data_IF_253791110361
#
_entry.id   IF_253791110361
#
_cell.length_a   1.000
_cell.length_b   1.000
_cell.length_c   1.000
_cell.angle_alpha   90.00
_cell.angle_beta   90.00
_cell.angle_gamma   90.00
#
_symmetry.space_group_name_H-M   'P 1'
#
loop_
_entity.id
_entity.type
_entity.pdbx_description
1 polymer ?
#
# COMPACT_ATOMS: atom_id res chain seq x y z
N UNK A 1 11.39 6.04 -10.67
CA UNK A 1 12.14 5.08 -9.97
C UNK A 1 10.73 4.29 -9.76
N UNK A 2 10.63 2.44 -9.78
CA UNK A 2 9.28 2.47 -9.63
C UNK A 2 10.20 1.28 -8.26
N UNK A 3 9.77 1.91 -6.84
CA UNK A 3 10.45 1.32 -5.70
C UNK A 3 9.31 -0.23 -5.33
N UNK A 4 9.68 -0.69 -4.92
CA UNK A 4 9.75 -2.54 -4.71
C UNK A 4 9.50 -2.51 -2.86
N UNK A 5 8.24 -2.79 -2.56
CA UNK A 5 8.21 -3.71 -1.29
C UNK A 5 7.53 -4.59 -0.57
N UNK A 6 8.02 -5.03 0.12
CA UNK A 6 7.49 -6.54 0.29
C UNK A 6 6.22 -6.51 2.04
N UNK A 7 5.42 -7.14 1.41
CA UNK A 7 3.90 -6.81 2.62
C UNK A 7 3.24 -8.29 2.49
N UNK A 8 3.01 -8.59 3.53
CA UNK A 8 1.79 -9.66 4.10
C UNK A 8 0.47 -9.10 3.66
N UNK A 9 0.23 -10.18 2.86
CA UNK A 9 -1.29 -9.99 2.09
C UNK A 9 -2.27 -10.29 3.23
N UNK A 10 -2.24 -11.04 4.40
CA UNK A 10 -2.99 -10.85 5.67
C UNK A 10 -3.01 -9.79 6.20
N UNK A 11 -2.54 -8.80 6.13
CA UNK A 11 -1.82 -7.30 6.89
C UNK A 11 -2.78 -6.22 5.52
N UNK A 12 -3.30 -6.70 4.62
CA UNK A 12 -4.10 -5.66 3.66
C UNK A 12 -5.53 -5.37 4.74
N UNK A 13 -5.12 -3.77 3.96
CA UNK A 13 -6.32 -2.52 4.59
C UNK A 13 -7.56 -2.64 3.58
N UNK A 14 -7.10 -2.75 2.62
CA UNK A 14 -8.42 -3.31 1.26
C UNK A 14 -7.36 -3.30 0.33
N UNK A 15 -8.54 -3.52 -0.68
CA UNK A 15 -8.19 -4.19 -2.06
C UNK A 15 -9.06 -3.51 -3.23
N UNK A 16 -8.74 -3.13 -4.33
CA UNK A 16 -9.82 -2.73 -5.34
C UNK A 16 -9.03 -2.53 -6.84
N UNK A 17 -9.99 -3.02 -7.89
CA UNK A 17 -9.58 -3.11 -9.18
C UNK A 17 -9.78 -1.30 -9.83
N UNK A 18 -10.47 -0.60 -9.30
CA UNK A 18 -10.40 0.45 -9.64
C UNK A 18 -9.60 1.73 -8.19
N UNK A 19 -8.72 1.98 -8.79
CA UNK A 19 -7.56 3.03 -8.44
C UNK A 19 -7.87 4.51 -7.50
N UNK A 20 -9.30 5.17 -8.17
CA UNK A 20 -9.67 6.15 -7.14
C UNK A 20 -10.35 5.50 -6.45
N UNK A 21 -10.86 4.53 -6.37
CA UNK A 21 -11.23 3.88 -5.08
C UNK A 21 -10.69 3.40 -4.00
N UNK A 22 -9.32 2.89 -4.18
CA UNK A 22 -7.91 2.82 -3.73
C UNK A 22 -7.65 3.66 -2.92
N UNK A 23 -7.42 4.72 -3.63
CA UNK A 23 -6.61 5.80 -3.51
C UNK A 23 -8.27 6.87 -2.50
N UNK A 24 -9.49 6.81 -2.52
CA UNK A 24 -10.16 7.41 -1.82
C UNK A 24 -10.12 6.33 -0.67
N UNK A 25 -10.04 5.32 -0.50
CA UNK A 25 -10.17 4.42 1.01
C UNK A 25 -8.48 4.80 1.51
N UNK A 26 -7.41 4.67 1.08
CA UNK A 26 -6.37 4.82 1.62
C UNK A 26 -6.24 6.27 2.23
N UNK A 27 -7.02 7.56 1.61
CA UNK A 27 -6.75 8.84 2.22
C UNK A 27 -7.90 8.68 3.34
N UNK A 28 -9.33 8.04 3.41
CA UNK A 28 -9.86 7.80 4.53
C UNK A 28 -9.39 6.97 5.78
N UNK A 29 -8.33 6.02 5.32
CA UNK A 29 -7.29 5.27 6.55
C UNK A 29 -6.74 6.35 7.01
N UNK A 30 -5.50 7.09 5.85
CA UNK A 30 -4.71 7.85 6.86
C UNK A 30 -4.99 8.92 7.67
N UNK A 31 -6.73 9.43 7.11
CA UNK A 31 -7.03 10.17 7.97
C UNK A 31 -7.29 9.84 9.24
N UNK A 32 -7.57 8.47 9.38
CA UNK A 32 -8.06 8.11 11.01
C UNK A 32 -7.01 8.06 11.73
N UNK A 33 -5.93 6.93 10.83
CA UNK A 33 -4.95 6.16 11.57
C UNK A 33 -4.14 7.07 12.19
N UNK A 34 -3.68 8.38 10.85
CA UNK A 34 -2.60 9.58 10.86
C UNK A 34 -1.51 8.57 10.58
N UNK A 35 -1.64 7.68 9.64
CA UNK A 35 -0.04 6.75 9.21
C UNK A 35 -0.17 6.92 7.65
N UNK A 36 1.34 6.91 7.06
CA UNK A 36 1.57 7.13 6.37
C UNK A 36 1.26 5.79 5.75
N UNK A 37 -0.32 5.79 4.37
CA UNK A 37 -0.36 4.87 3.71
C UNK A 37 0.29 4.42 1.93
N UNK A 38 0.48 3.12 1.76
CA UNK A 38 0.92 2.74 0.65
C UNK A 38 0.25 1.99 -0.47
N UNK A 39 -0.17 2.49 -1.91
CA UNK A 39 -1.20 1.63 -2.76
C UNK A 39 -0.32 1.38 -3.51
N UNK A 40 -0.30 -0.32 -3.75
CA UNK A 40 0.56 -0.93 -4.38
C UNK A 40 0.02 -2.35 -5.11
N UNK A 41 0.44 -2.86 -5.76
CA UNK A 41 0.14 -3.45 -6.78
C UNK A 41 0.95 -5.14 -7.03
N UNK A 42 0.36 -5.97 -7.13
CA UNK A 42 1.43 -7.17 -7.66
C UNK A 42 2.00 -6.79 -9.03
N UNK A 43 3.28 -7.53 -9.38
CA UNK A 43 3.56 -7.10 -10.72
C UNK A 43 2.49 -7.38 -11.86
N UNK A 44 2.43 -6.35 -12.32
CA UNK A 44 1.24 -5.77 -13.62
C UNK A 44 -0.14 -6.20 -13.40
N UNK A 45 -0.14 -7.17 -11.51
CA UNK A 45 -2.17 -7.54 -11.63
C UNK A 45 -2.59 -6.58 -10.74
N UNK A 46 -3.92 -6.29 -11.39
CA UNK A 46 -5.04 -6.08 -10.13
C UNK A 46 -5.42 -7.16 -9.44
N UNK A 47 -5.88 -6.87 -8.40
CA UNK A 47 -6.04 -5.22 -7.74
C UNK A 47 -5.03 -4.18 -7.38
N UNK A 48 -5.41 -3.15 -7.15
CA UNK A 48 -4.90 -2.24 -6.14
C UNK A 48 -4.69 -2.72 -4.85
N UNK A 49 -3.77 -3.01 -3.82
CA UNK A 49 -3.74 -3.02 -2.41
C UNK A 49 -3.72 -2.13 -1.83
N UNK A 50 -4.04 -1.52 -0.74
CA UNK A 50 -3.55 -0.96 0.11
C UNK A 50 -2.78 -1.46 1.51
N UNK A 51 -1.58 -0.99 2.07
CA UNK A 51 -1.00 -1.43 3.26
C UNK A 51 -0.53 -0.12 4.01
N UNK A 52 -0.74 -0.69 5.47
CA UNK A 52 0.33 0.40 6.25
C UNK A 52 1.68 0.44 6.01
N UNK A 53 2.24 1.45 6.08
CA UNK A 53 3.60 2.12 5.33
C UNK A 53 4.30 1.35 6.57
N UNK A 54 3.80 1.39 8.15
CA UNK A 54 4.66 0.93 9.23
C UNK A 54 4.91 -0.74 9.58
N UNK A 55 4.09 -1.42 8.28
CA UNK A 55 3.86 -2.53 8.45
C UNK A 55 4.42 -3.19 7.18
N UNK A 56 5.27 -2.29 6.70
CA UNK A 56 6.70 -2.68 5.61
C UNK A 56 7.28 -3.28 5.90
N UNK A 57 7.34 -4.99 5.14
CA UNK A 57 9.00 -5.40 5.72
C UNK A 57 9.98 -5.26 5.02
N UNK A 58 11.24 -5.19 5.71
CA UNK A 58 12.61 -4.43 5.42
C UNK A 58 12.92 -5.40 4.23
N UNK A 59 12.72 -6.99 4.44
CA UNK A 59 13.30 -7.70 3.58
C UNK A 59 12.32 -8.63 3.14
N UNK A 60 12.15 -9.59 1.81
CA UNK A 60 11.55 -10.75 1.81
C UNK A 60 11.63 -11.51 2.81
N UNK A 61 10.81 -11.59 3.88
CA UNK A 61 10.33 -12.32 5.07
C UNK A 61 9.56 -13.76 3.91
N UNK A 62 10.05 -14.66 4.78
CA UNK A 62 9.13 -15.93 4.20
C UNK A 62 7.54 -15.65 3.92
N UNK A 63 6.88 -14.76 4.51
CA UNK A 63 5.32 -14.33 4.06
C UNK A 63 5.09 -13.58 3.34
N UNK A 64 6.04 -12.50 2.65
CA UNK A 64 6.54 -11.21 2.33
C UNK A 64 6.29 -11.15 1.17
N UNK A 65 4.74 -10.84 0.64
CA UNK A 65 4.83 -11.09 -1.04
C UNK A 65 5.27 -9.52 -1.59
N UNK A 66 6.33 -9.84 -2.73
CA UNK A 66 6.51 -7.82 -3.59
C UNK A 66 5.41 -7.71 -3.89
N UNK A 67 5.49 -6.29 -3.92
CA UNK A 67 4.99 -5.06 -4.66
C UNK A 67 4.80 -4.01 -4.91
N UNK A 68 4.48 -3.66 -6.15
CA UNK A 68 5.41 -2.39 -6.72
C UNK A 68 4.70 -1.36 -6.29
N UNK A 69 5.37 -0.37 -5.59
CA UNK A 69 4.86 1.23 -5.11
C UNK A 69 3.95 1.72 -6.04
N UNK A 70 2.54 2.18 -6.16
CA UNK A 70 2.34 3.09 -7.22
C UNK A 70 2.13 4.23 -6.61
N UNK A 71 1.61 4.47 -5.63
CA UNK A 71 1.38 5.71 -4.69
C UNK A 71 1.62 5.63 -3.45
N UNK A 72 2.10 6.47 -2.50
CA UNK A 72 2.48 7.26 -1.47
C UNK A 72 1.09 8.25 -0.45
N UNK A 73 0.43 7.90 0.41
CA UNK A 73 -0.84 8.69 1.05
C UNK A 73 0.09 9.10 2.06
N UNK A 74 1.20 10.27 2.71
CA UNK A 74 1.57 10.66 3.70
C UNK A 74 0.85 11.97 3.83
N UNK A 75 1.10 12.47 5.09
CA UNK A 75 0.95 13.89 5.78
C UNK A 75 2.22 14.27 4.84
N UNK A 76 1.88 15.19 3.45
CA UNK A 76 2.74 16.22 3.08
C UNK A 76 2.98 17.49 3.46
N UNK A 77 3.97 18.02 4.58
CA UNK A 77 3.57 19.34 5.08
C UNK A 77 4.21 19.65 4.11
N UNK A 78 3.18 20.24 2.63
CA UNK A 78 3.72 21.77 1.91
C UNK A 78 4.27 23.13 3.50
#
# INVERSE_FOLDING_TARGET
MSENVFFNPGQSISSSYDFDKAYTAAKIYHMKADNSVLIVQEKDSQPYVIFDEAKALQQEAAEGKKYSVIKRVSHDKE
#
